data_IF_833871287251
#
_entry.id   IF_833871287251
#
_cell.length_a   1.000
_cell.length_b   1.000
_cell.length_c   1.000
_cell.angle_alpha   90.00
_cell.angle_beta   90.00
_cell.angle_gamma   90.00
#
_symmetry.space_group_name_H-M   'P 1'
#
loop_
_entity.id
_entity.type
_entity.pdbx_description
1 polymer ?
#
# COMPACT_ATOMS: atom_id res chain seq x y z
N UNK A 1 11.07 -10.68 -6.75
CA UNK A 1 9.65 -10.43 -6.80
C UNK A 1 9.68 -8.91 -7.15
N UNK A 2 9.64 -8.12 -8.56
CA UNK A 2 9.15 -6.55 -8.53
C UNK A 2 7.97 -5.77 -7.77
N UNK A 3 8.51 -4.68 -7.60
CA UNK A 3 7.45 -3.49 -6.99
C UNK A 3 7.26 -3.25 -8.46
N UNK A 4 5.91 -2.56 -9.08
CA UNK A 4 5.83 -1.73 -10.31
C UNK A 4 5.01 -0.52 -9.51
N UNK A 5 5.56 0.27 -10.78
CA UNK A 5 5.62 2.18 -10.48
C UNK A 5 4.15 2.10 -9.63
N UNK A 6 3.06 1.51 -9.75
CA UNK A 6 1.65 1.79 -9.02
C UNK A 6 1.68 1.22 -7.88
N UNK A 7 2.93 0.09 -7.28
CA UNK A 7 2.93 -0.05 -6.24
C UNK A 7 3.45 0.66 -5.18
N UNK A 8 4.45 1.01 -6.01
CA UNK A 8 5.69 2.01 -5.18
C UNK A 8 4.34 3.38 -5.07
N UNK A 9 3.90 4.28 -6.00
CA UNK A 9 2.88 5.08 -5.96
C UNK A 9 1.46 5.36 -4.61
N UNK A 10 1.27 3.84 -4.57
CA UNK A 10 0.74 3.39 -3.13
C UNK A 10 0.87 3.04 -2.14
N UNK A 11 2.10 2.49 -2.03
CA UNK A 11 3.05 2.54 -0.64
C UNK A 11 3.15 4.21 -0.51
N UNK A 12 3.94 5.23 -1.03
CA UNK A 12 3.78 6.75 -1.29
C UNK A 12 2.12 7.10 -0.16
N UNK A 13 1.18 6.71 -0.93
CA UNK A 13 -0.12 7.47 -0.47
C UNK A 13 -0.42 6.92 1.26
N UNK A 14 0.06 5.72 1.52
CA UNK A 14 0.01 5.00 2.59
C UNK A 14 0.69 5.30 3.28
N UNK A 15 2.27 5.50 3.10
CA UNK A 15 2.97 5.85 4.08
C UNK A 15 3.09 7.62 4.33
N UNK A 16 2.38 8.38 4.06
CA UNK A 16 2.06 9.83 3.99
C UNK A 16 0.73 9.73 5.26
N UNK A 17 -0.68 9.00 4.66
CA UNK A 17 -1.28 9.20 5.57
C UNK A 17 -1.19 8.14 6.73
N UNK A 18 -0.33 7.29 6.85
CA UNK A 18 0.48 6.10 8.09
C UNK A 18 -0.79 4.89 7.98
N UNK A 19 -2.36 5.20 8.04
CA UNK A 19 -3.61 4.75 8.10
C UNK A 19 -4.59 4.82 7.00
N UNK A 20 -5.12 3.91 5.99
CA UNK A 20 -6.01 4.12 5.01
C UNK A 20 -7.19 3.32 5.07
N UNK A 21 -8.03 3.98 5.20
CA UNK A 21 -9.20 2.47 4.66
C UNK A 21 -9.15 2.45 2.97
N UNK A 22 -9.71 0.97 2.59
CA UNK A 22 -9.65 0.54 1.76
C UNK A 22 -10.74 1.32 0.52
N UNK A 23 -11.78 1.77 0.99
CA UNK A 23 -12.26 2.82 0.65
C UNK A 23 -12.02 4.51 0.16
N UNK A 24 -11.06 4.95 0.96
CA UNK A 24 -10.29 5.81 0.41
C UNK A 24 -9.56 5.83 -0.82
N UNK A 25 -8.60 4.43 -0.20
CA UNK A 25 -7.84 3.92 -1.58
C UNK A 25 -8.33 3.51 -2.60
N UNK A 26 -9.34 3.18 -3.02
CA UNK A 26 -10.73 3.12 -4.11
C UNK A 26 -10.80 4.72 -4.37
N UNK A 27 -11.00 5.33 -3.94
CA UNK A 27 -11.70 6.97 -3.69
C UNK A 27 -10.24 7.62 -4.45
N UNK A 28 -8.74 7.55 -4.57
CA UNK A 28 -7.72 8.33 -4.68
C UNK A 28 -6.91 7.33 -5.64
N UNK A 29 -7.14 6.19 -6.14
CA UNK A 29 -6.76 5.25 -6.83
C UNK A 29 -7.41 4.86 -7.84
N UNK A 30 -8.05 6.06 -8.81
CA UNK A 30 -8.78 5.22 -9.58
C UNK A 30 -8.12 4.37 -10.98
N UNK A 31 -7.31 3.23 -9.93
CA UNK A 31 -6.37 2.20 -10.46
C UNK A 31 -7.11 0.94 -10.55
N UNK A 32 -7.05 0.18 -11.55
CA UNK A 32 -7.22 -0.67 -12.04
C UNK A 32 -5.80 -1.73 -11.62
N UNK A 33 -5.91 -3.05 -10.66
CA UNK A 33 -5.09 -3.61 -10.21
C UNK A 33 -4.51 -3.16 -8.61
N UNK A 34 -5.77 -2.54 -8.15
CA UNK A 34 -5.42 -2.12 -6.47
C UNK A 34 -5.57 -3.35 -5.64
N UNK A 35 -6.15 -4.51 -5.92
CA UNK A 35 -6.10 -4.89 -5.29
C UNK A 35 -4.88 -6.03 -4.91
N UNK A 36 -4.13 -6.27 -6.16
CA UNK A 36 -2.95 -7.18 -6.36
C UNK A 36 -2.18 -6.38 -6.13
N UNK A 37 -1.77 -5.03 -6.23
CA UNK A 37 -0.61 -3.79 -5.52
C UNK A 37 -0.72 -4.01 -4.14
N UNK A 38 -2.15 -3.85 -3.28
CA UNK A 38 -2.12 -4.10 -1.80
C UNK A 38 -1.63 -5.46 -1.19
N UNK A 39 -1.69 -6.59 -2.41
CA UNK A 39 -1.40 -8.24 -2.26
C UNK A 39 0.06 -7.95 -2.16
N UNK A 40 0.42 -7.48 -3.30
CA UNK A 40 2.23 -7.09 -3.24
C UNK A 40 2.52 -6.37 -2.49
N UNK A 41 2.43 -5.35 -1.89
CA UNK A 41 2.98 -4.56 -0.98
C UNK A 41 2.86 -5.60 0.66
N UNK A 42 1.64 -6.15 0.87
CA UNK A 42 1.76 -7.09 1.97
C UNK A 42 2.45 -7.89 2.06
N UNK A 43 2.72 -8.91 1.17
CA UNK A 43 3.22 -9.70 0.70
C UNK A 43 4.93 -9.78 0.78
N UNK A 44 5.43 -8.10 0.30
CA UNK A 44 6.86 -7.94 0.68
C UNK A 44 7.01 -7.34 2.27
N UNK A 45 5.81 -7.39 3.01
CA UNK A 45 5.87 -7.02 4.39
C UNK A 45 6.06 -5.58 4.75
N UNK A 46 5.70 -4.12 3.50
CA UNK A 46 5.41 -2.94 3.03
C UNK A 46 4.51 -2.37 4.21
N UNK A 47 2.93 -3.51 3.76
CA UNK A 47 1.87 -2.56 4.40
C UNK A 47 1.59 -4.04 4.85
N UNK A 48 0.97 -3.49 6.50
CA UNK A 48 -0.17 -4.48 6.71
C UNK A 48 -1.77 -3.99 6.64
N UNK A 49 -2.46 -5.05 6.77
CA UNK A 49 -3.88 -5.37 6.88
C UNK A 49 -4.28 -5.43 8.24
N UNK A 50 -5.35 -4.27 8.34
CA UNK A 50 -5.86 -4.05 9.73
C UNK A 50 -7.19 -4.24 9.40
N UNK A 51 -8.07 -5.45 9.56
CA UNK A 51 -9.37 -5.53 10.18
C UNK A 51 -10.38 -5.18 11.07
N UNK A 52 -10.87 -3.74 10.95
CA UNK A 52 -11.54 -3.03 12.18
C UNK A 52 -13.11 -3.07 11.91
N UNK A 53 -13.90 -3.19 12.92
CA UNK A 53 -15.14 -3.29 12.87
C UNK A 53 -16.01 -2.86 12.02
N UNK A 54 -16.27 -2.91 10.55
CA UNK A 54 -17.14 -2.17 9.80
C UNK A 54 -15.93 -1.55 8.40
N UNK A 55 -14.56 -1.34 8.57
CA UNK A 55 -13.92 -1.16 7.81
C UNK A 55 -12.58 -2.13 7.69
N UNK A 56 -12.45 -2.49 6.20
CA UNK A 56 -10.95 -2.60 5.80
C UNK A 56 -9.66 -1.56 5.55
N UNK A 57 -8.93 -1.41 6.45
CA UNK A 57 -7.48 -0.62 6.31
C UNK A 57 -6.24 -1.13 6.35
N UNK A 58 -5.78 -0.50 5.82
CA UNK A 58 -3.89 -0.52 5.61
C UNK A 58 -3.16 0.33 6.10
N UNK A 59 -2.01 0.02 7.12
CA UNK A 59 -1.21 0.69 7.46
C UNK A 59 0.38 0.66 7.07
N UNK A 60 0.94 1.02 6.97
CA UNK A 60 2.21 1.42 6.85
C UNK A 60 3.28 0.59 7.82
N UNK A 61 3.82 -0.31 7.62
CA UNK A 61 4.68 -0.44 8.50
C UNK A 61 6.18 0.15 8.38
N UNK A 62 7.05 -0.64 9.73
CA UNK A 62 8.44 0.11 10.06
C UNK A 62 9.45 -0.26 8.76
N UNK A 63 8.74 -1.11 7.96
CA UNK A 63 9.96 -1.80 6.96
C UNK A 63 9.42 -0.74 5.76
N UNK A 64 8.40 -0.64 5.37
CA UNK A 64 7.42 0.31 4.36
C UNK A 64 7.89 1.64 4.76
N UNK A 65 8.07 2.06 5.91
CA UNK A 65 8.56 3.60 6.06
C UNK A 65 10.13 3.66 5.66
N UNK A 66 10.72 3.04 6.04
CA UNK A 66 12.15 2.72 5.23
C UNK A 66 12.66 2.35 3.94
N UNK A 67 11.75 2.07 3.77
CA UNK A 67 11.24 1.94 1.77
C UNK A 67 11.78 2.97 1.13
N UNK A 68 12.55 3.51 0.27
CA UNK A 68 12.69 4.42 -0.51
C UNK A 68 12.73 3.98 -1.94
N UNK A 69 12.29 3.00 -2.55
CA UNK A 69 11.66 2.69 -3.57
C UNK A 69 13.10 2.79 -4.39
N UNK A 70 14.21 1.75 -4.73
CA UNK A 70 15.59 1.64 -5.25
C UNK A 70 14.94 0.98 -6.85
N UNK A 71 14.67 2.62 -7.49
CA UNK A 71 14.52 2.40 -9.26
C UNK A 71 15.44 1.69 -9.52
N UNK A 72 15.15 0.92 -10.48
CA UNK A 72 16.64 0.57 -11.03
C UNK A 72 16.98 -0.85 -10.41
N UNK A 73 16.24 -2.44 -11.15
CA UNK A 73 17.19 -3.12 -11.05
C UNK A 73 16.37 -3.71 -12.67
#
# INVERSE_FOLDING_TARGET
>A
MMLTQQDIKLLSIIKERKVVRLGELKALSNCEGLAESLMRLRDAGLITYIESIGANAYAITQKGMKFNGNLYA
#
